data_IF_372649518752
#
_entry.id   IF_372649518752
#
_cell.length_a   1.000
_cell.length_b   1.000
_cell.length_c   1.000
_cell.angle_alpha   90.00
_cell.angle_beta   90.00
_cell.angle_gamma   90.00
#
_symmetry.space_group_name_H-M   'P 1'
#
loop_
_entity.id
_entity.type
_entity.pdbx_description
1 polymer ?
#
# COMPACT_ATOMS: atom_id res chain seq x y z
N UNK A 1 73.80 -55.35 19.27
CA UNK A 1 73.66 -53.92 19.41
C UNK A 1 72.82 -53.36 18.32
N UNK A 2 70.90 -53.37 18.06
CA UNK A 2 70.63 -52.70 17.29
C UNK A 2 69.76 -51.89 18.00
N UNK A 3 69.57 -51.05 17.85
CA UNK A 3 68.52 -49.42 18.10
C UNK A 3 67.21 -49.83 17.08
N UNK A 4 66.27 -50.01 17.47
CA UNK A 4 65.41 -49.65 16.71
C UNK A 4 64.42 -48.57 16.82
N UNK A 5 64.32 -47.51 15.70
CA UNK A 5 63.58 -46.71 15.46
C UNK A 5 62.30 -46.90 15.55
N UNK A 6 61.29 -46.31 16.32
CA UNK A 6 59.58 -46.97 16.13
C UNK A 6 59.20 -45.58 15.28
N UNK A 7 58.60 -45.59 14.26
CA UNK A 7 57.94 -44.60 13.41
C UNK A 7 56.81 -44.43 13.76
N UNK A 8 56.11 -43.13 14.63
CA UNK A 8 54.39 -43.28 14.75
C UNK A 8 54.11 -42.18 13.82
N UNK A 9 52.69 -42.78 12.96
CA UNK A 9 52.37 -41.95 11.98
C UNK A 9 51.12 -41.21 12.51
N UNK A 10 51.26 -40.13 12.24
CA UNK A 10 50.18 -38.96 12.29
C UNK A 10 49.22 -38.91 11.35
N UNK A 11 48.22 -38.84 12.09
CA UNK A 11 46.98 -39.03 11.88
C UNK A 11 46.19 -37.65 11.76
N UNK A 12 46.30 -37.19 10.36
CA UNK A 12 45.95 -35.78 9.99
C UNK A 12 44.63 -35.92 9.96
N UNK A 13 44.01 -35.56 11.10
CA UNK A 13 42.48 -34.55 11.41
C UNK A 13 42.19 -33.75 10.54
N UNK A 14 41.37 -34.28 9.37
CA UNK A 14 40.76 -33.36 8.49
C UNK A 14 39.87 -33.16 9.15
N UNK A 15 39.62 -31.26 9.39
CA UNK A 15 38.57 -30.72 10.01
C UNK A 15 37.27 -30.30 9.01
N UNK A 16 36.13 -30.91 8.66
CA UNK A 16 35.75 -30.32 7.43
C UNK A 16 34.54 -29.74 8.51
N UNK A 17 34.81 -28.10 7.90
CA UNK A 17 34.21 -27.09 8.70
C UNK A 17 32.42 -26.95 7.58
N UNK A 18 31.70 -27.40 8.02
CA UNK A 18 30.53 -27.95 7.63
C UNK A 18 30.06 -25.94 7.87
N UNK A 19 30.21 -25.51 7.15
CA UNK A 19 29.76 -23.73 7.15
C UNK A 19 27.86 -23.83 6.65
N UNK A 20 27.36 -24.00 7.89
CA UNK A 20 25.98 -23.61 8.06
C UNK A 20 25.51 -22.30 7.33
N UNK A 21 24.96 -22.28 6.06
CA UNK A 21 24.39 -21.44 5.37
C UNK A 21 22.71 -21.05 6.17
N UNK A 22 23.15 -20.05 6.96
CA UNK A 22 22.15 -19.70 7.37
C UNK A 22 21.52 -19.09 6.85
N UNK A 23 20.22 -20.00 5.69
CA UNK A 23 19.24 -19.18 4.57
C UNK A 23 18.61 -18.29 5.38
N UNK A 24 19.06 -17.23 5.36
CA UNK A 24 18.13 -15.96 6.38
C UNK A 24 16.71 -15.95 5.05
N UNK A 25 15.48 -16.28 5.38
CA UNK A 25 14.18 -16.31 4.74
C UNK A 25 14.08 -15.05 4.95
N UNK A 26 14.50 -13.87 3.50
CA UNK A 26 14.06 -12.58 3.51
C UNK A 26 12.64 -12.57 2.73
N UNK A 27 11.83 -11.92 4.01
CA UNK A 27 10.28 -12.07 3.85
C UNK A 27 10.01 -11.53 2.13
N UNK A 28 9.33 -11.71 1.37
CA UNK A 28 9.16 -10.90 -0.09
C UNK A 28 8.89 -9.65 0.29
N UNK A 29 9.47 -8.97 -0.69
CA UNK A 29 9.69 -7.49 -0.66
C UNK A 29 8.26 -6.72 -1.26
N UNK A 30 7.43 -6.06 -0.33
CA UNK A 30 6.43 -5.40 -0.33
C UNK A 30 6.28 -4.02 -0.81
N UNK A 31 5.40 -3.19 -1.67
CA UNK A 31 4.39 -3.94 -2.29
C UNK A 31 4.56 -4.89 -3.42
N UNK A 32 3.59 -6.03 -3.63
CA UNK A 32 3.27 -6.92 -4.96
C UNK A 32 2.12 -6.63 -5.37
N UNK A 33 2.29 -7.60 -6.98
CA UNK A 33 0.91 -7.69 -6.70
C UNK A 33 0.40 -9.43 -6.97
N UNK A 34 -0.22 -9.90 -6.61
CA UNK A 34 -0.80 -11.20 -6.05
C UNK A 34 -1.79 -11.48 -6.63
N UNK A 35 -2.12 -12.96 -7.33
CA UNK A 35 -3.05 -13.44 -7.99
C UNK A 35 -3.44 -14.56 -7.38
N UNK A 36 -4.70 -14.15 -7.23
CA UNK A 36 -5.97 -15.31 -6.07
C UNK A 36 -6.03 -17.01 -7.02
N UNK A 37 -5.30 -17.38 -6.48
CA UNK A 37 -4.96 -19.12 -6.65
C UNK A 37 -6.69 -20.46 -6.80
N UNK A 38 -7.44 -19.91 -6.07
CA UNK A 38 -8.97 -20.17 -6.19
C UNK A 38 -10.10 -19.68 -6.06
N UNK A 39 -11.16 -20.17 -6.31
CA UNK A 39 -12.00 -19.46 -6.24
C UNK A 39 -13.11 -19.22 -4.76
N UNK A 40 -13.94 -18.26 -4.75
CA UNK A 40 -14.22 -17.74 -2.95
C UNK A 40 -13.71 -18.08 -1.97
N UNK A 41 -12.02 -17.34 -2.41
CA UNK A 41 -11.22 -16.75 -1.17
C UNK A 41 -11.52 -15.97 -0.51
N UNK A 42 -11.91 -15.76 1.19
CA UNK A 42 -12.67 -14.74 1.56
C UNK A 42 -11.48 -14.17 2.22
N UNK A 43 -11.99 -12.87 1.94
CA UNK A 43 -10.89 -11.47 2.73
C UNK A 43 -11.11 -11.13 3.56
N UNK A 44 -10.83 -10.96 5.00
CA UNK A 44 -11.30 -10.48 6.19
C UNK A 44 -10.56 -9.23 6.80
N UNK A 45 -11.38 -8.91 7.57
CA UNK A 45 -11.17 -7.72 8.24
C UNK A 45 -9.77 -7.63 9.22
N UNK A 46 -9.02 -8.74 9.97
CA UNK A 46 -8.00 -8.99 10.45
C UNK A 46 -7.31 -10.26 9.92
N UNK A 47 -5.89 -10.43 10.48
CA UNK A 47 -4.94 -11.77 10.06
C UNK A 47 -5.22 -12.40 10.52
N UNK A 48 -6.88 -13.32 10.95
CA UNK A 48 -7.13 -14.37 11.78
C UNK A 48 -8.06 -14.71 11.11
N UNK A 49 -8.54 -16.17 11.14
CA UNK A 49 -9.81 -17.25 10.78
C UNK A 49 -10.89 -16.74 11.24
N UNK A 50 -10.83 -16.31 12.57
CA UNK A 50 -12.23 -15.51 13.69
C UNK A 50 -12.83 -14.71 13.21
N UNK A 51 -11.71 -13.33 11.78
CA UNK A 51 -12.07 -12.10 12.11
C UNK A 51 -13.08 -12.50 10.69
N UNK A 52 -14.14 -10.69 10.35
CA UNK A 52 -15.58 -10.88 9.83
C UNK A 52 -14.74 -10.99 8.72
N UNK A 53 -15.52 -11.61 8.01
CA UNK A 53 -15.83 -11.75 6.22
C UNK A 53 -16.15 -10.50 5.29
N UNK A 54 -14.77 -9.73 5.07
CA UNK A 54 -15.42 -8.41 4.16
C UNK A 54 -15.82 -9.00 2.86
N UNK A 55 -15.61 -9.35 2.20
CA UNK A 55 -16.13 -9.87 0.87
C UNK A 55 -15.59 -11.12 0.08
N UNK A 56 -15.85 -11.80 -0.83
CA UNK A 56 -14.86 -12.62 -1.20
C UNK A 56 -14.10 -12.84 -2.84
N UNK A 57 -12.43 -13.00 -2.62
CA UNK A 57 -12.59 -12.91 -4.20
C UNK A 57 -12.18 -14.06 -5.11
N UNK A 58 -12.28 -14.07 -6.68
CA UNK A 58 -12.50 -15.53 -7.20
C UNK A 58 -10.93 -15.37 -7.45
N UNK A 59 -10.64 -16.52 -8.34
CA UNK A 59 -9.43 -17.12 -8.73
C UNK A 59 -9.32 -16.64 -10.01
N UNK A 60 -7.29 -15.64 -9.80
CA UNK A 60 -7.08 -14.80 -11.19
C UNK A 60 -7.78 -13.44 -10.93
N UNK A 61 -8.23 -13.04 -9.88
CA UNK A 61 -7.88 -11.77 -9.43
C UNK A 61 -6.89 -11.15 -8.94
N UNK A 62 -6.08 -9.55 -9.34
CA UNK A 62 -5.10 -9.52 -9.23
C UNK A 62 -5.22 -8.49 -7.53
N UNK A 63 -4.78 -8.80 -6.56
CA UNK A 63 -4.58 -7.98 -5.25
C UNK A 63 -3.54 -7.65 -5.57
N UNK A 64 -3.67 -6.00 -4.88
CA UNK A 64 -2.01 -5.42 -4.41
C UNK A 64 -1.72 -5.70 -2.83
N UNK A 65 -1.11 -6.12 -2.90
CA UNK A 65 -0.37 -6.83 -1.47
C UNK A 65 0.50 -5.66 -0.51
N UNK A 66 0.09 -5.54 0.22
CA UNK A 66 1.32 -3.95 0.59
C UNK A 66 1.91 -4.34 1.79
N UNK A 67 1.84 -5.57 2.45
CA UNK A 67 2.36 -5.96 3.63
C UNK A 67 1.96 -7.48 4.09
N UNK A 68 2.89 -8.22 5.12
CA UNK A 68 2.69 -9.53 4.97
C UNK A 68 2.68 -9.87 7.13
N UNK A 69 2.24 -10.53 7.06
CA UNK A 69 1.76 -10.77 8.75
C UNK A 69 1.57 -12.40 8.65
N UNK A 70 2.79 -13.16 9.75
CA UNK A 70 2.56 -14.30 9.09
C UNK A 70 2.17 -15.24 7.76
N UNK A 71 1.12 -16.01 8.42
CA UNK A 71 0.62 -16.85 6.88
C UNK A 71 -0.40 -15.84 6.61
N UNK A 72 -0.48 -14.54 6.76
CA UNK A 72 -1.38 -13.48 5.57
C UNK A 72 -1.24 -12.38 4.94
N UNK A 73 -1.59 -12.01 3.89
CA UNK A 73 -1.41 -10.86 2.92
C UNK A 73 -2.40 -9.83 3.31
N UNK A 74 -1.24 -8.62 3.59
CA UNK A 74 -2.77 -7.37 3.77
C UNK A 74 -2.92 -6.54 2.33
N UNK A 75 -3.72 -6.86 1.95
CA UNK A 75 -4.50 -6.07 0.62
C UNK A 75 -5.10 -4.94 0.96
N UNK A 76 -5.05 -4.10 -0.49
CA UNK A 76 -5.59 -3.48 -0.82
C UNK A 76 -7.04 -3.82 -1.25
N UNK A 77 -8.42 -3.80 -0.31
CA UNK A 77 -9.19 -3.97 -0.96
C UNK A 77 -10.09 -3.61 -2.43
N UNK A 78 -10.75 -4.72 -3.11
CA UNK A 78 -10.84 -4.53 -4.43
C UNK A 78 -12.25 -3.75 -4.80
N UNK A 79 -12.44 -2.96 -6.11
CA UNK A 79 -13.44 -2.22 -5.86
C UNK A 79 -15.05 -2.71 -5.46
N UNK A 80 -15.60 -4.27 -5.56
CA UNK A 80 -16.54 -4.77 -4.95
C UNK A 80 -16.41 -4.97 -3.57
N UNK A 81 -15.78 -4.29 -2.47
CA UNK A 81 -16.00 -4.89 -1.23
C UNK A 81 -16.41 -3.72 -0.60
N UNK A 82 -17.44 -3.92 0.44
CA UNK A 82 -18.45 -2.87 1.32
C UNK A 82 -17.84 -2.02 2.12
N UNK A 83 -17.79 -0.63 1.75
CA UNK A 83 -16.80 0.06 2.37
C UNK A 83 -18.24 1.49 2.89
N UNK A 84 -18.41 1.68 4.05
CA UNK A 84 -18.99 2.70 4.89
C UNK A 84 -18.92 4.08 5.63
N UNK A 85 -18.59 4.99 5.16
CA UNK A 85 -18.49 6.75 5.96
C UNK A 85 -20.08 6.88 6.54
N UNK A 86 -20.05 7.71 8.08
CA UNK A 86 -21.36 8.34 8.19
C UNK A 86 -21.07 9.57 7.55
N UNK A 87 -22.68 9.79 7.68
CA UNK A 87 -23.10 10.51 6.49
C UNK A 87 -22.44 12.22 6.99
N UNK A 88 -22.80 12.23 8.70
CA UNK A 88 -22.24 13.76 9.24
C UNK A 88 -21.09 13.94 9.35
N UNK A 89 -19.93 13.07 8.30
CA UNK A 89 -18.35 13.31 7.94
C UNK A 89 -18.12 14.03 6.80
N UNK A 90 -19.26 13.71 5.85
CA UNK A 90 -18.60 14.20 4.62
C UNK A 90 -19.89 15.43 3.97
N UNK A 91 -19.82 16.74 3.44
CA UNK A 91 -19.64 17.05 2.82
C UNK A 91 -20.19 17.80 1.14
N UNK A 92 -21.20 18.61 0.57
CA UNK A 92 -20.72 18.87 -0.87
C UNK A 92 -21.18 17.63 -1.86
N UNK A 93 -22.25 16.86 -1.40
CA UNK A 93 -22.68 15.62 -2.35
C UNK A 93 -22.73 16.43 -3.72
N UNK A 94 -22.37 16.78 -4.91
CA UNK A 94 -22.23 16.82 -6.29
C UNK A 94 -22.48 15.83 -7.42
N UNK A 95 -23.40 16.08 -7.83
CA UNK A 95 -23.94 15.20 -8.92
C UNK A 95 -22.75 15.18 -10.08
N UNK A 96 -21.96 14.29 -10.50
CA UNK A 96 -21.22 13.16 -11.53
C UNK A 96 -21.82 13.93 -12.72
N UNK A 97 -21.32 15.53 -13.72
CA UNK A 97 -21.59 15.32 -14.67
C UNK A 97 -21.98 13.84 -15.66
N UNK A 98 -22.89 13.31 -16.18
CA UNK A 98 -22.82 12.53 -17.16
C UNK A 98 -22.00 12.19 -18.57
N UNK A 99 -20.85 12.33 -18.74
CA UNK A 99 -20.72 12.48 -19.70
C UNK A 99 -19.85 11.03 -20.10
N UNK A 100 -19.92 10.64 -19.19
CA UNK A 100 -19.04 9.13 -19.74
C UNK A 100 -19.74 7.53 -19.65
N UNK A 101 -20.89 7.75 -18.96
CA UNK A 101 -21.36 6.06 -18.58
C UNK A 101 -22.75 5.59 -18.86
N UNK A 102 -23.23 6.86 -20.29
CA UNK A 102 -24.59 6.30 -20.68
C UNK A 102 -24.80 5.01 -20.98
N UNK A 103 -24.22 3.88 -20.78
CA UNK A 103 -24.41 2.56 -21.82
C UNK A 103 -24.91 1.75 -20.78
N UNK A 104 -24.81 2.05 -19.17
CA UNK A 104 -25.05 0.80 -18.46
C UNK A 104 -25.96 1.29 -17.42
N UNK A 105 -27.03 1.84 -17.98
CA UNK A 105 -28.85 1.96 -17.33
C UNK A 105 -29.44 0.87 -17.46
N UNK A 106 -29.36 0.16 -16.91
CA UNK A 106 -30.12 -1.51 -16.62
C UNK A 106 -30.04 -1.92 -15.42
N UNK A 107 -30.57 -1.70 -14.03
CA UNK A 107 -31.14 -1.82 -13.31
C UNK A 107 -30.89 -1.60 -12.20
N UNK A 108 -31.96 -0.12 -11.50
CA UNK A 108 -32.11 -0.48 -10.44
C UNK A 108 -31.07 0.78 -9.69
N UNK A 109 -32.01 2.43 -9.68
CA UNK A 109 -31.42 3.32 -8.23
C UNK A 109 -29.85 3.78 -8.09
N UNK A 110 -28.95 3.23 -8.79
CA UNK A 110 -27.71 4.13 -8.21
C UNK A 110 -27.50 5.27 -8.57
N UNK A 111 -27.26 6.40 -7.65
CA UNK A 111 -26.82 7.66 -8.02
C UNK A 111 -25.06 7.41 -7.47
N UNK A 112 -24.59 7.56 -8.12
CA UNK A 112 -22.76 8.02 -8.24
C UNK A 112 -22.86 9.17 -7.78
N UNK A 113 -22.39 9.56 -6.73
CA UNK A 113 -22.25 11.01 -6.48
C UNK A 113 -21.02 11.51 -5.72
N UNK A 114 -20.20 12.40 -5.60
CA UNK A 114 -18.95 12.63 -5.00
C UNK A 114 -19.52 13.46 -3.92
N UNK A 115 -18.63 12.82 -2.54
CA UNK A 115 -18.61 13.74 -1.65
C UNK A 115 -17.28 13.91 -0.89
N UNK A 116 -17.22 15.22 -0.49
CA UNK A 116 -15.79 15.51 0.19
C UNK A 116 -15.81 15.23 1.84
N UNK A 117 -15.03 14.72 2.15
CA UNK A 117 -14.95 14.52 3.88
C UNK A 117 -14.05 15.67 4.48
N UNK A 118 -14.81 16.20 5.77
CA UNK A 118 -14.92 17.33 6.55
C UNK A 118 -13.92 17.58 7.50
N UNK A 119 -13.48 16.57 7.79
CA UNK A 119 -13.14 15.82 9.35
C UNK A 119 -11.76 15.45 8.75
N UNK A 120 -10.78 15.11 9.98
CA UNK A 120 -9.60 14.38 9.30
C UNK A 120 -9.58 13.08 10.28
N UNK A 121 -8.80 11.74 9.50
CA UNK A 121 -8.55 10.71 10.09
C UNK A 121 -10.44 10.05 10.31
N UNK A 122 -11.65 10.05 9.51
CA UNK A 122 -12.21 9.99 9.56
C UNK A 122 -12.55 7.93 9.16
N UNK A 123 -12.75 7.28 9.79
CA UNK A 123 -12.99 5.77 9.82
C UNK A 123 -14.30 5.49 8.58
N UNK A 124 -13.44 4.55 7.66
CA UNK A 124 -14.17 3.79 6.92
C UNK A 124 -14.51 2.62 7.61
N UNK A 125 -15.48 1.98 7.05
CA UNK A 125 -16.09 0.82 8.10
C UNK A 125 -16.45 -0.30 6.89
N UNK A 126 -17.02 -1.34 7.60
CA UNK A 126 -17.00 -2.68 6.31
C UNK A 126 -18.72 -2.87 6.79
N UNK A 127 -19.71 -2.02 7.70
CA UNK A 127 -21.29 -1.81 7.88
C UNK A 127 -21.04 -0.76 8.32
N UNK A 128 -22.46 -0.52 8.34
CA UNK A 128 -22.69 1.11 8.65
C UNK A 128 -23.23 0.84 10.25
N UNK A 129 -22.23 0.68 10.66
CA UNK A 129 -22.50 0.52 12.97
C UNK A 129 -21.04 0.90 12.80
N UNK A 130 -21.07 1.74 13.84
CA UNK A 130 -20.22 2.31 14.66
C UNK A 130 -19.22 0.93 15.48
N UNK A 131 -19.82 0.13 15.69
CA UNK A 131 -18.89 -1.17 16.20
C UNK A 131 -18.74 -1.79 15.20
N UNK A 132 -19.31 -1.69 14.17
CA UNK A 132 -18.16 -2.47 12.54
C UNK A 132 -16.65 -2.66 12.52
N UNK A 133 -15.56 -3.32 12.04
CA UNK A 133 -14.35 -3.23 11.69
C UNK A 133 -13.98 -2.45 10.59
N UNK A 134 -13.13 -1.76 11.03
CA UNK A 134 -12.27 0.03 10.59
C UNK A 134 -11.24 -0.82 8.86
N UNK A 135 -12.08 -0.50 7.97
CA UNK A 135 -11.18 -1.05 7.46
C UNK A 135 -10.45 -0.11 6.57
N UNK A 136 -10.54 1.49 7.11
CA UNK A 136 -9.45 2.34 6.55
C UNK A 136 -9.39 3.51 7.33
N UNK A 137 -8.81 4.87 6.70
CA UNK A 137 -9.22 6.08 7.18
C UNK A 137 -9.14 7.21 6.21
N UNK A 138 -9.32 8.41 6.01
CA UNK A 138 -9.75 9.16 4.76
C UNK A 138 -9.52 10.57 5.71
N UNK A 139 -9.13 11.31 5.14
CA UNK A 139 -8.57 12.58 5.39
C UNK A 139 -9.41 13.61 5.04
N UNK A 140 -9.71 14.68 5.79
CA UNK A 140 -10.17 16.31 4.99
C UNK A 140 -9.84 16.73 3.50
N UNK A 141 -10.76 16.55 3.14
CA UNK A 141 -10.88 17.26 1.59
C UNK A 141 -10.45 15.90 0.77
N UNK A 142 -10.64 14.72 1.14
CA UNK A 142 -10.62 13.62 0.22
C UNK A 142 -12.03 13.35 -0.83
N UNK A 143 -11.66 13.35 -1.67
CA UNK A 143 -13.49 12.98 -2.13
C UNK A 143 -13.46 11.30 -2.23
N UNK A 144 -14.90 11.22 -2.28
CA UNK A 144 -15.27 9.80 -1.97
C UNK A 144 -16.51 9.43 -3.21
N UNK A 145 -16.71 8.73 -4.09
CA UNK A 145 -17.23 8.00 -4.74
C UNK A 145 -18.71 7.67 -3.54
N UNK A 146 -19.91 8.06 -3.83
CA UNK A 146 -20.85 7.65 -3.20
C UNK A 146 -21.63 6.69 -4.08
N UNK A 147 -21.89 5.45 -3.61
CA UNK A 147 -22.55 4.47 -4.34
C UNK A 147 -24.24 4.44 -3.92
N UNK A 148 -24.63 4.38 -2.43
CA UNK A 148 -25.88 3.78 -2.18
C UNK A 148 -25.93 4.77 -0.32
N UNK A 149 -27.18 5.35 -0.33
CA UNK A 149 -27.88 6.06 1.05
C UNK A 149 -28.15 4.69 2.10
N UNK A 150 -27.57 4.86 3.33
CA UNK A 150 -28.62 3.68 3.89
C UNK A 150 -28.15 4.10 5.78
N UNK A 151 -29.23 5.01 5.69
CA UNK A 151 -30.06 5.44 6.62
C UNK A 151 -28.83 5.93 7.53
N UNK A 152 -28.24 7.44 7.77
CA UNK A 152 -27.18 8.01 8.40
C UNK A 152 -25.27 7.30 7.68
N UNK A 153 -25.80 6.91 7.02
CA UNK A 153 -24.23 6.17 6.00
C UNK A 153 -24.54 6.09 4.77
N UNK A 154 -23.51 6.47 4.30
CA UNK A 154 -23.43 6.07 2.45
C UNK A 154 -22.38 5.23 2.53
N UNK A 155 -22.47 4.00 1.88
CA UNK A 155 -22.08 3.24 1.00
C UNK A 155 -21.14 3.90 -0.01
N UNK A 156 -19.87 3.66 -0.20
CA UNK A 156 -18.25 4.34 -0.81
C UNK A 156 -17.93 3.49 -1.54
N UNK A 157 -17.23 3.52 -3.02
CA UNK A 157 -15.94 2.96 -3.67
C UNK A 157 -15.10 2.82 -2.55
N UNK A 158 -14.60 1.52 -1.89
CA UNK A 158 -13.01 1.62 -1.42
C UNK A 158 -12.06 2.22 -1.52
N UNK A 159 -11.95 3.20 -1.09
CA UNK A 159 -10.43 4.34 -0.93
C UNK A 159 -9.10 3.44 -0.72
N UNK A 160 -8.03 4.25 -1.22
CA UNK A 160 -6.58 3.46 -1.50
C UNK A 160 -6.22 3.53 -0.14
N UNK A 161 -6.82 3.44 1.05
CA UNK A 161 -6.29 3.68 2.49
C UNK A 161 -7.56 2.63 2.95
N UNK A 162 -8.05 1.64 2.34
CA UNK A 162 -9.11 0.56 2.65
C UNK A 162 -8.19 -0.95 2.39
N UNK A 163 -7.90 -1.62 3.67
CA UNK A 163 -7.20 -2.49 3.60
C UNK A 163 -8.37 -4.06 4.43
N UNK A 164 -7.98 -5.15 3.53
CA UNK A 164 -8.14 -6.60 4.02
C UNK A 164 -7.10 -7.48 4.53
N UNK A 165 -7.34 -8.56 4.67
CA UNK A 165 -6.70 -9.55 4.98
C UNK A 165 -6.97 -11.03 4.13
N UNK A 166 -5.91 -11.82 3.27
CA UNK A 166 -5.87 -12.85 2.76
C UNK A 166 -5.08 -13.45 3.11
N UNK A 167 -5.77 -15.21 3.20
CA UNK A 167 -4.42 -16.26 3.38
C UNK A 167 -3.32 -15.76 2.20
N UNK A 168 -2.15 -16.12 2.42
CA UNK A 168 -1.15 -15.98 1.66
C UNK A 168 -0.83 -17.31 0.52
N UNK A 169 -1.38 -18.45 1.18
CA UNK A 169 -1.52 -20.01 0.72
C UNK A 169 -2.34 -19.65 -0.39
N UNK A 170 -2.97 -18.46 -1.18
CA UNK A 170 -3.84 -18.43 -1.83
C UNK A 170 -3.30 -17.23 -2.92
N UNK A 171 -2.35 -17.12 -2.34
CA UNK A 171 -1.95 -15.84 -3.87
C UNK A 171 -0.81 -16.42 -4.15
N UNK A 172 -0.64 -16.47 -5.28
CA UNK A 172 0.59 -16.31 -6.22
C UNK A 172 0.81 -14.81 -6.84
N UNK A 173 2.43 -14.72 -6.41
CA UNK A 173 2.79 -13.53 -6.89
C UNK A 173 2.59 -13.32 -8.33
N UNK A 174 2.73 -12.42 -9.08
CA UNK A 174 2.70 -12.49 -10.36
C UNK A 174 3.82 -11.75 -10.77
N UNK A 175 5.02 -12.48 -10.91
CA UNK A 175 6.36 -12.26 -11.88
C UNK A 175 5.57 -10.95 -12.80
N UNK A 176 6.06 -10.15 -13.13
CA UNK A 176 6.28 -9.18 -14.52
C UNK A 176 7.21 -9.21 -15.54
N UNK A 177 7.37 -10.63 -15.67
CA UNK A 177 8.17 -11.13 -16.51
C UNK A 177 7.38 -10.58 -18.21
N UNK A 178 7.70 -9.50 -18.80
CA UNK A 178 7.49 -8.91 -20.45
C UNK A 178 6.66 -9.91 -20.77
N UNK A 179 5.42 -9.12 -21.43
CA UNK A 179 4.44 -9.16 -22.39
C UNK A 179 4.61 -7.18 -22.87
N UNK A 180 5.97 -7.26 -23.74
CA UNK A 180 5.86 -6.13 -24.66
C UNK A 180 4.76 -6.38 -25.74
N UNK A 181 3.56 -5.71 -25.35
CA UNK A 181 2.93 -5.02 -26.83
C UNK A 181 1.75 -3.81 -26.45
N UNK A 182 2.50 -2.79 -26.52
CA UNK A 182 1.28 -1.30 -26.21
C UNK A 182 1.88 -0.08 -25.83
N UNK A 183 3.06 0.61 -26.25
CA UNK A 183 3.90 1.61 -26.10
C UNK A 183 3.03 2.75 -25.45
N UNK A 184 3.05 3.20 -23.83
CA UNK A 184 2.76 4.38 -23.45
C UNK A 184 4.21 4.39 -22.82
N UNK A 185 4.78 4.97 -23.23
CA UNK A 185 6.60 5.47 -22.21
C UNK A 185 6.06 5.44 -20.84
N UNK A 186 5.81 4.52 -19.86
CA UNK A 186 6.27 4.74 -18.56
C UNK A 186 7.98 5.27 -18.37
N UNK A 187 8.44 6.39 -18.23
CA UNK A 187 9.98 6.48 -17.70
C UNK A 187 9.75 5.49 -16.15
N UNK A 188 10.32 4.43 -16.61
CA UNK A 188 11.48 4.46 -15.36
C UNK A 188 11.90 5.22 -14.44
N UNK A 189 11.59 5.00 -13.97
CA UNK A 189 12.63 6.02 -12.56
C UNK A 189 13.94 4.73 -12.42
N UNK A 190 14.90 4.92 -12.95
CA UNK A 190 16.02 4.25 -12.27
C UNK A 190 16.60 4.62 -11.30
N UNK A 191 16.38 4.25 -9.69
CA UNK A 191 17.26 4.75 -8.80
C UNK A 191 18.76 4.58 -8.94
N UNK A 192 19.13 5.49 -9.25
CA UNK A 192 20.80 5.98 -8.87
C UNK A 192 20.59 6.58 -7.60
N UNK A 193 21.41 6.72 -7.12
CA UNK A 193 22.02 7.41 -5.66
C UNK A 193 22.57 8.57 -6.45
N UNK A 194 21.83 9.42 -5.82
CA UNK A 194 22.73 10.42 -5.82
C UNK A 194 22.18 11.77 -7.19
N UNK A 195 21.66 11.45 -7.12
CA UNK A 195 20.50 12.41 -8.56
C UNK A 195 19.64 12.94 -8.11
N UNK A 196 19.32 14.10 -8.92
CA UNK A 196 18.20 15.07 -8.52
C UNK A 196 17.21 14.24 -8.92
N UNK A 197 15.88 14.12 -8.22
CA UNK A 197 14.66 13.13 -8.69
C UNK A 197 13.54 14.11 -8.59
N UNK A 198 12.96 14.43 -9.82
CA UNK A 198 11.60 14.76 -9.84
C UNK A 198 10.24 14.08 -9.67
N UNK A 199 9.61 14.28 -8.39
CA UNK A 199 8.38 13.23 -8.43
C UNK A 199 7.45 14.18 -7.71
N UNK A 200 6.10 13.40 -8.32
CA UNK A 200 5.08 14.25 -8.26
C UNK A 200 3.70 13.32 -7.56
N UNK A 201 2.97 14.07 -6.45
CA UNK A 201 2.08 13.85 -5.77
C UNK A 201 1.22 14.71 -4.89
N UNK A 202 0.70 13.84 -3.72
CA UNK A 202 0.12 14.53 -2.76
C UNK A 202 0.91 14.70 -1.43
N UNK A 203 0.99 16.13 -0.87
CA UNK A 203 1.70 15.83 0.16
C UNK A 203 1.06 15.90 1.58
N UNK A 204 1.39 15.04 2.61
CA UNK A 204 0.59 15.06 4.03
C UNK A 204 1.47 14.86 5.26
N UNK A 205 0.60 15.30 5.98
CA UNK A 205 2.05 15.02 7.37
C UNK A 205 1.76 13.60 7.97
N UNK A 206 3.27 13.20 8.14
CA UNK A 206 3.59 11.96 8.21
C UNK A 206 3.66 11.69 9.74
N UNK A 207 2.57 12.25 10.40
CA UNK A 207 1.89 11.76 12.06
C UNK A 207 2.97 11.85 12.74
N UNK A 208 2.59 11.54 14.06
CA UNK A 208 3.25 11.53 15.11
C UNK A 208 4.21 10.50 15.62
N UNK A 209 5.50 9.97 15.25
CA UNK A 209 6.42 9.18 15.44
C UNK A 209 7.29 9.38 16.30
N UNK A 210 7.72 8.57 17.20
CA UNK A 210 8.94 8.86 18.09
C UNK A 210 10.55 9.05 17.38
N UNK A 211 10.87 9.89 17.13
CA UNK A 211 12.34 9.46 16.23
C UNK A 211 11.78 9.33 14.77
N UNK A 212 10.98 9.88 14.22
CA UNK A 212 10.48 10.01 13.01
C UNK A 212 11.61 10.89 12.08
N UNK A 213 12.12 10.32 10.92
CA UNK A 213 13.42 10.67 9.99
C UNK A 213 13.19 11.91 8.97
N UNK A 214 11.42 12.49 8.80
CA UNK A 214 11.21 13.14 8.34
C UNK A 214 9.47 13.81 8.76
N UNK A 215 9.05 14.71 8.43
CA UNK A 215 7.95 15.68 8.74
C UNK A 215 6.54 15.12 8.10
N UNK A 216 6.87 15.15 6.67
CA UNK A 216 5.86 14.72 5.77
C UNK A 216 6.12 13.76 4.79
N UNK A 217 5.61 13.25 4.13
CA UNK A 217 5.38 12.24 3.20
C UNK A 217 4.31 12.74 1.53
N UNK A 218 5.30 12.16 0.76
CA UNK A 218 4.31 12.19 -0.78
C UNK A 218 3.71 11.09 -0.78
N UNK A 219 2.51 11.48 -1.92
CA UNK A 219 2.01 10.01 -2.36
C UNK A 219 1.64 10.56 -3.35
N UNK A 220 2.70 9.49 -4.60
CA UNK A 220 2.05 9.83 -5.94
C UNK A 220 1.24 9.06 -6.13
N UNK A 221 0.55 9.18 -7.58
CA UNK A 221 -0.76 8.83 -8.61
C UNK A 221 -0.82 7.15 -8.13
N UNK A 222 0.41 6.36 -8.47
CA UNK A 222 1.12 5.20 -8.44
C UNK A 222 0.95 5.13 -6.89
N UNK A 223 0.58 5.04 -5.82
CA UNK A 223 0.40 5.26 -4.46
C UNK A 223 1.72 4.97 -3.56
N UNK A 224 2.98 5.11 -4.29
CA UNK A 224 4.10 5.23 -3.69
C UNK A 224 4.25 6.37 -2.35
N UNK A 225 4.90 6.09 -1.74
CA UNK A 225 5.05 6.76 -0.25
C UNK A 225 6.46 7.33 -0.26
N UNK A 226 6.67 8.50 -0.18
CA UNK A 226 8.14 8.89 -0.39
C UNK A 226 8.38 9.85 1.03
N UNK A 227 9.14 9.84 1.76
CA UNK A 227 9.08 10.87 3.17
C UNK A 227 10.20 11.96 2.41
N UNK A 228 9.25 12.74 3.09
CA UNK A 228 10.38 14.46 2.49
C UNK A 228 10.47 15.01 3.88
N UNK A 229 12.25 15.12 3.75
CA UNK A 229 12.82 15.68 4.67
C UNK A 229 13.60 17.27 3.91
N UNK A 230 12.99 18.27 4.44
CA UNK A 230 13.08 19.73 4.08
C UNK A 230 12.57 20.76 5.40
N UNK A 231 12.28 21.93 4.68
CA UNK A 231 11.81 23.10 5.36
C UNK A 231 10.18 22.88 5.72
N UNK A 232 9.95 22.62 7.26
CA UNK A 232 9.00 21.93 7.86
C UNK A 232 7.66 22.95 7.59
N UNK A 233 8.13 24.36 7.40
CA UNK A 233 6.87 25.51 6.89
C UNK A 233 6.49 25.65 5.95
N UNK A 234 7.49 25.24 4.56
CA UNK A 234 6.94 25.34 3.06
C UNK A 234 6.49 23.66 3.12
N UNK A 235 6.60 22.78 3.71
CA UNK A 235 6.03 21.84 3.59
C UNK A 235 4.65 21.49 4.02
N UNK A 236 4.59 21.95 5.47
CA UNK A 236 3.42 22.78 5.92
C UNK A 236 2.16 22.99 5.27
N UNK A 237 2.46 24.39 4.72
CA UNK A 237 1.57 25.20 3.93
C UNK A 237 1.50 24.86 2.71
N UNK A 238 1.68 23.60 1.86
CA UNK A 238 1.47 22.46 0.99
C UNK A 238 1.07 21.38 1.52
N UNK A 239 0.00 21.26 2.76
CA UNK A 239 -0.13 20.14 2.93
C UNK A 239 -1.82 19.27 1.85
N UNK A 240 -1.83 18.44 1.74
CA UNK A 240 -3.07 18.30 0.98
C UNK A 240 -3.05 18.82 -0.34
N UNK A 241 -1.75 19.55 -0.87
CA UNK A 241 -1.87 19.81 -2.52
C UNK A 241 -1.25 18.94 -3.30
N UNK A 242 -1.48 18.89 -4.51
CA UNK A 242 -0.57 18.39 -5.34
C UNK A 242 0.52 19.14 -5.76
N UNK A 243 1.70 18.43 -5.59
CA UNK A 243 3.23 19.13 -5.57
C UNK A 243 3.77 18.45 -6.50
N UNK A 244 5.04 18.81 -7.13
CA UNK A 244 6.07 18.51 -8.08
C UNK A 244 7.54 18.81 -6.43
N UNK A 245 8.05 17.65 -6.31
CA UNK A 245 9.16 17.65 -5.51
C UNK A 245 10.32 17.57 -6.38
N UNK A 246 11.37 18.44 -6.10
CA UNK A 246 12.49 18.28 -6.29
C UNK A 246 13.59 18.33 -5.46
N UNK A 247 14.29 16.91 -5.30
CA UNK A 247 15.69 16.34 -4.16
C UNK A 247 15.97 15.21 -4.51
N UNK A 248 17.53 15.26 -3.61
CA UNK A 248 17.91 13.95 -3.60
C UNK A 248 17.45 12.85 -2.94
N UNK A 249 17.19 11.92 -3.34
CA UNK A 249 16.57 10.51 -2.81
C UNK A 249 17.91 9.90 -2.31
N UNK A 250 17.56 9.43 -0.79
CA UNK A 250 18.36 9.11 -0.32
C UNK A 250 17.60 7.54 0.02
N UNK A 251 18.39 6.18 0.10
CA UNK A 251 18.39 5.32 0.43
C UNK A 251 17.81 4.65 1.29
N UNK A 252 17.18 3.91 1.73
CA UNK A 252 16.47 3.24 2.75
C UNK A 252 17.80 2.56 3.93
N UNK A 253 18.15 3.82 4.31
CA UNK A 253 18.89 3.10 5.93
C UNK A 253 17.81 3.00 6.81
N UNK A 254 17.45 1.34 7.08
CA UNK A 254 16.44 0.55 7.89
C UNK A 254 15.35 1.16 7.86
N UNK A 255 14.93 1.71 7.21
CA UNK A 255 13.72 2.78 6.95
C UNK A 255 12.43 1.61 5.96
N UNK A 256 11.11 1.70 6.11
CA UNK A 256 10.23 1.61 5.46
C UNK A 256 9.97 2.37 3.78
N UNK A 257 10.19 3.57 3.93
CA UNK A 257 10.05 4.30 2.75
C UNK A 257 11.40 5.01 2.42
N UNK A 258 11.57 4.91 1.20
CA UNK A 258 12.65 6.39 0.45
C UNK A 258 12.37 7.50 0.90
N UNK A 259 13.57 8.14 1.71
CA UNK A 259 13.81 10.07 1.92
C UNK A 259 14.08 10.73 0.85
N UNK A 260 13.21 11.55 0.93
CA UNK A 260 13.40 12.45 -0.53
C UNK A 260 13.94 14.39 0.18
N UNK A 261 15.25 14.37 -0.04
CA UNK A 261 15.85 15.51 0.73
C UNK A 261 15.19 16.77 0.20
N UNK A 262 14.16 17.66 0.22
CA UNK A 262 13.83 18.54 -0.54
C UNK A 262 14.68 19.43 -1.10
N UNK A 263 14.85 20.20 -2.38
CA UNK A 263 15.65 21.17 -2.60
C UNK A 263 14.50 22.37 -2.90
N UNK A 264 13.75 21.41 -3.51
CA UNK A 264 12.44 22.37 -4.32
C UNK A 264 11.49 21.86 -4.48
N UNK A 265 10.01 22.52 -3.87
CA UNK A 265 8.47 22.25 -4.06
C UNK A 265 8.36 23.34 -4.79
N UNK A 266 7.14 22.92 -5.67
CA UNK A 266 6.05 23.75 -6.45
C UNK A 266 4.83 23.08 -6.06
N UNK A 267 3.72 23.73 -5.82
CA UNK A 267 2.11 23.73 -5.82
C UNK A 267 1.91 23.09 -7.67
N UNK A 268 1.34 22.06 -8.09
CA UNK A 268 0.59 22.18 -9.25
C UNK A 268 -1.24 22.63 -9.56
N UNK A 269 -1.57 23.11 -8.15
CA UNK A 269 -2.64 23.28 -8.54
C UNK A 269 -3.62 24.63 -8.77
#
# INVERSE_FOLDING_TARGET
MCTGHKIFPVASLLFILFSASNILCAGEPVPFTGEVNANNINIRSDSTVSAEIICKSAKGERLEVVSERYDWYKIRLPKQAPSFIKKNLVAGIEDKPADSFDKLKASGNELIKNAKVIKDRVNIRLTPSESSPILGKVDRNEVLTVLEDKGGWYRIEPVNNSFGWISSKFISKVSTAATSQGAVQQQAISVTEGKNTIIEGIIKPYGIVFKRPATHKLITSDNKIFLLKGNKKSLDQLNYHKVKVIGKLTGPDSQKYPIIEVEKIEALD
#
